data_IF_079197671414
#
_entry.id   IF_079197671414
#
_cell.length_a   1.000
_cell.length_b   1.000
_cell.length_c   1.000
_cell.angle_alpha   90.00
_cell.angle_beta   90.00
_cell.angle_gamma   90.00
#
_symmetry.space_group_name_H-M   'P 1'
#
loop_
_entity.id
_entity.type
_entity.pdbx_description
1 polymer ?
#
# COMPACT_ATOMS: atom_id res chain seq x y z
N UNK A 1 26.87 -41.28 8.17
CA UNK A 1 26.89 -42.42 9.22
C UNK A 1 25.63 -42.80 9.76
N UNK A 2 25.01 -44.28 9.33
CA UNK A 2 23.93 -44.91 9.60
C UNK A 2 23.68 -44.82 10.90
N UNK A 3 22.04 -44.67 11.50
CA UNK A 3 21.21 -45.92 12.05
C UNK A 3 19.98 -45.86 11.69
N UNK A 4 19.27 -46.99 12.08
CA UNK A 4 17.97 -47.38 11.14
C UNK A 4 17.25 -48.23 12.56
N UNK A 5 16.43 -47.42 12.78
CA UNK A 5 15.40 -48.37 13.81
C UNK A 5 14.14 -48.76 12.69
N UNK A 6 13.85 -50.08 12.59
CA UNK A 6 12.37 -50.81 12.33
C UNK A 6 12.22 -51.60 13.13
N UNK A 7 11.05 -51.57 13.55
CA UNK A 7 10.16 -52.58 13.75
C UNK A 7 8.45 -52.61 13.95
N UNK A 8 7.69 -52.50 13.12
CA UNK A 8 6.43 -53.19 12.57
C UNK A 8 5.29 -53.45 13.45
N UNK A 9 4.21 -52.92 12.91
CA UNK A 9 3.11 -53.78 12.64
C UNK A 9 2.11 -53.17 12.16
N UNK A 10 1.83 -53.07 10.59
CA UNK A 10 0.89 -52.91 9.69
C UNK A 10 -0.36 -52.70 10.10
N UNK A 11 -0.91 -51.40 10.19
CA UNK A 11 -2.79 -50.91 10.24
C UNK A 11 -2.64 -50.29 8.60
N UNK A 12 -3.05 -51.38 7.72
CA UNK A 12 -3.83 -49.93 6.91
C UNK A 12 -3.38 -48.45 6.20
N UNK A 13 -2.79 -48.80 4.91
CA UNK A 13 -2.89 -48.18 3.58
C UNK A 13 -3.69 -46.78 3.38
N UNK A 14 -2.37 -45.84 2.83
CA UNK A 14 -2.94 -44.55 2.08
C UNK A 14 -3.17 -43.35 3.12
N UNK A 15 -2.08 -42.89 3.48
CA UNK A 15 -1.60 -41.06 3.81
C UNK A 15 -0.72 -41.03 2.82
N UNK A 16 -1.28 -40.19 1.41
CA UNK A 16 -0.58 -39.86 0.83
C UNK A 16 0.25 -38.40 2.15
N UNK A 17 1.44 -38.30 1.68
CA UNK A 17 2.38 -38.05 2.69
C UNK A 17 2.72 -36.54 1.90
N UNK A 18 1.87 -35.38 2.00
CA UNK A 18 1.95 -34.24 1.88
C UNK A 18 3.30 -33.86 2.84
N UNK A 19 4.24 -33.94 2.22
CA UNK A 19 5.79 -33.32 2.70
C UNK A 19 5.46 -31.37 2.09
N UNK A 20 4.95 -30.94 3.61
CA UNK A 20 4.69 -29.33 2.83
C UNK A 20 6.35 -29.08 2.91
N UNK A 21 6.62 -29.00 2.04
CA UNK A 21 8.06 -28.23 1.74
C UNK A 21 7.86 -26.71 1.81
N UNK A 22 7.69 -26.11 2.57
CA UNK A 22 8.11 -24.75 2.77
C UNK A 22 9.08 -24.38 1.50
N UNK A 23 8.61 -23.79 0.15
CA UNK A 23 9.86 -23.46 -0.64
C UNK A 23 9.84 -21.93 0.12
N UNK A 24 11.23 -21.84 0.73
CA UNK A 24 11.36 -20.09 1.25
C UNK A 24 10.81 -19.52 -0.62
N UNK A 25 10.08 -18.73 -0.13
CA UNK A 25 9.67 -17.81 -1.09
C UNK A 25 10.70 -16.77 -1.44
N UNK A 26 11.61 -16.10 -2.21
CA UNK A 26 12.26 -15.29 -2.18
C UNK A 26 11.63 -13.84 -2.55
N UNK A 27 11.88 -13.35 -1.00
CA UNK A 27 11.34 -11.65 -0.91
C UNK A 27 11.88 -11.10 0.20
N UNK A 28 12.15 -9.81 0.19
CA UNK A 28 12.11 -8.87 1.30
C UNK A 28 11.54 -8.90 2.76
N UNK A 29 11.46 -9.36 3.32
CA UNK A 29 10.89 -9.53 4.87
C UNK A 29 10.68 -8.05 5.74
N UNK A 30 9.86 -7.50 5.06
CA UNK A 30 9.70 -5.75 4.90
C UNK A 30 9.87 -5.59 7.04
N UNK A 31 8.43 -6.67 7.18
CA UNK A 31 7.62 -6.52 8.92
C UNK A 31 8.88 -7.05 9.72
N UNK A 32 10.00 -7.74 9.57
CA UNK A 32 10.91 -8.11 10.29
C UNK A 32 11.54 -7.34 10.37
N UNK A 33 12.35 -6.66 8.86
CA UNK A 33 13.30 -5.33 8.84
C UNK A 33 12.64 -4.19 10.01
N UNK A 34 11.13 -4.19 9.78
CA UNK A 34 10.25 -3.02 11.10
C UNK A 34 10.71 -3.11 12.10
N UNK A 35 10.50 -4.69 12.72
CA UNK A 35 10.54 -4.73 14.07
C UNK A 35 11.96 -4.60 14.46
N UNK A 36 13.02 -5.18 13.87
CA UNK A 36 14.15 -5.04 13.96
C UNK A 36 15.14 -3.79 14.12
N UNK A 37 14.48 -2.65 13.13
CA UNK A 37 14.78 -1.36 12.73
C UNK A 37 14.08 -0.54 14.14
N UNK A 38 13.16 -1.29 15.27
CA UNK A 38 12.51 -0.64 15.87
C UNK A 38 13.62 -0.95 16.92
N UNK A 39 13.65 -2.26 17.07
CA UNK A 39 14.51 -2.73 19.02
C UNK A 39 15.52 -2.03 18.86
N UNK A 40 16.07 -1.67 17.25
CA UNK A 40 17.63 -1.03 17.31
C UNK A 40 17.55 0.52 17.61
N UNK A 41 16.60 0.93 16.92
CA UNK A 41 16.34 2.40 17.36
C UNK A 41 16.30 2.91 19.06
N UNK A 42 15.14 1.55 19.54
CA UNK A 42 15.02 1.89 20.99
C UNK A 42 16.49 1.65 21.75
N UNK A 43 17.80 0.48 21.46
CA UNK A 43 18.70 0.13 22.41
C UNK A 43 19.55 1.40 21.99
N UNK A 44 19.73 1.79 20.95
CA UNK A 44 20.98 2.75 20.36
C UNK A 44 20.38 4.12 21.74
N UNK A 45 19.03 4.86 21.77
CA UNK A 45 19.06 5.75 22.10
C UNK A 45 19.14 5.39 23.53
N UNK A 46 19.92 4.26 24.08
CA UNK A 46 19.99 4.32 25.35
C UNK A 46 21.33 4.33 26.33
N UNK A 47 22.24 4.25 24.77
CA UNK A 47 24.01 4.18 24.56
C UNK A 47 24.45 5.31 24.21
N UNK A 48 23.89 6.08 25.01
CA UNK A 48 25.08 7.73 24.47
C UNK A 48 26.43 8.16 25.33
N UNK A 49 26.72 8.69 24.36
CA UNK A 49 26.69 9.71 23.01
C UNK A 49 26.89 8.66 21.47
N UNK A 50 27.53 7.04 21.70
CA UNK A 50 27.94 6.85 20.39
C UNK A 50 26.49 6.65 19.64
N UNK A 51 25.60 5.74 20.68
CA UNK A 51 24.08 5.78 19.77
C UNK A 51 23.45 6.99 18.79
N UNK A 52 23.91 8.26 19.73
CA UNK A 52 23.22 9.41 18.90
C UNK A 52 24.66 10.11 17.34
N UNK A 53 25.47 9.23 17.48
CA UNK A 53 26.26 9.43 16.60
C UNK A 53 25.58 8.54 14.95
N UNK A 54 25.50 7.12 15.70
CA UNK A 54 24.62 6.21 14.77
C UNK A 54 23.06 6.73 14.44
N UNK A 55 22.72 7.27 14.77
CA UNK A 55 21.44 8.23 14.82
C UNK A 55 21.22 9.10 13.95
N UNK A 56 22.18 9.96 13.79
CA UNK A 56 22.74 11.15 13.19
C UNK A 56 22.72 11.01 11.66
N UNK A 57 23.42 9.57 11.69
CA UNK A 57 24.50 8.87 10.29
C UNK A 57 22.44 8.49 9.65
N UNK A 58 21.97 7.70 10.23
CA UNK A 58 20.58 6.90 9.65
C UNK A 58 19.88 8.65 9.58
N UNK A 59 19.99 9.54 10.21
CA UNK A 59 18.92 11.03 9.96
C UNK A 59 19.53 11.40 8.78
N UNK A 60 20.42 11.61 8.84
CA UNK A 60 21.31 11.93 7.52
C UNK A 60 20.97 11.21 5.92
N UNK A 61 20.99 10.24 6.01
CA UNK A 61 21.02 8.73 5.14
C UNK A 61 19.29 9.35 4.91
N UNK A 62 18.55 9.42 5.73
CA UNK A 62 16.93 9.07 5.43
C UNK A 62 17.03 10.69 4.76
N UNK A 63 17.27 11.79 4.97
CA UNK A 63 17.29 13.07 4.42
C UNK A 63 17.62 12.97 3.19
N UNK A 64 18.89 12.23 2.35
CA UNK A 64 19.71 12.09 1.38
C UNK A 64 18.63 10.92 0.54
N UNK A 65 17.61 10.31 1.21
CA UNK A 65 16.73 9.37 0.09
C UNK A 65 15.93 10.38 0.16
N UNK A 66 15.32 11.01 0.75
CA UNK A 66 13.87 12.02 0.17
C UNK A 66 14.17 13.06 -1.14
N UNK A 67 15.41 12.85 -0.82
CA UNK A 67 16.09 13.91 -1.96
C UNK A 67 16.07 13.12 -3.83
N UNK A 68 16.30 11.73 -3.03
CA UNK A 68 16.35 10.78 -4.48
C UNK A 68 15.19 10.62 -4.59
N UNK A 69 13.94 10.03 -3.83
CA UNK A 69 12.41 9.96 -4.30
C UNK A 69 12.01 11.32 -5.33
N UNK A 70 12.57 12.48 -4.63
CA UNK A 70 12.23 13.36 -5.86
C UNK A 70 12.57 13.72 -7.08
N UNK A 71 13.60 13.27 -6.91
CA UNK A 71 14.38 12.66 -8.44
C UNK A 71 13.42 11.58 -9.39
N UNK A 72 13.41 10.18 -8.46
CA UNK A 72 12.41 9.63 -8.96
C UNK A 72 11.15 9.62 -9.45
N UNK A 73 10.57 10.88 -8.82
CA UNK A 73 9.01 11.57 -9.20
C UNK A 73 9.45 12.25 -10.33
N UNK A 74 10.66 12.81 -10.53
CA UNK A 74 10.72 13.79 -12.09
C UNK A 74 10.67 12.48 -13.24
N UNK A 75 11.32 11.26 -12.91
CA UNK A 75 11.27 10.26 -14.20
C UNK A 75 10.13 9.67 -14.06
N UNK A 76 9.11 9.55 -13.42
CA UNK A 76 8.07 9.03 -13.18
C UNK A 76 6.71 9.19 -14.05
N UNK A 77 6.82 10.38 -15.15
CA UNK A 77 6.12 10.07 -16.34
C UNK A 77 6.37 9.26 -17.57
N UNK A 78 8.15 8.89 -17.64
CA UNK A 78 8.71 8.18 -18.42
C UNK A 78 8.49 6.86 -18.13
N UNK A 79 8.38 5.97 -16.85
CA UNK A 79 7.97 5.15 -16.38
C UNK A 79 6.35 4.39 -16.67
N UNK A 80 5.84 5.96 -16.49
CA UNK A 80 4.65 5.27 -16.39
C UNK A 80 3.89 5.11 -17.92
N UNK A 81 4.41 5.65 -19.26
CA UNK A 81 4.34 5.16 -20.34
C UNK A 81 4.20 3.91 -20.49
N UNK A 82 5.51 3.73 -20.25
CA UNK A 82 6.08 1.94 -20.28
C UNK A 82 5.12 0.95 -20.17
N UNK A 83 5.01 1.12 -18.15
CA UNK A 83 3.95 0.29 -17.62
C UNK A 83 2.29 0.24 -18.36
N UNK A 84 2.03 1.41 -18.69
CA UNK A 84 1.26 1.49 -19.78
C UNK A 84 1.08 0.57 -21.20
N UNK A 85 1.89 0.89 -21.67
CA UNK A 85 2.15 0.17 -23.39
C UNK A 85 2.09 -1.83 -23.02
N UNK A 86 3.22 -1.73 -22.13
CA UNK A 86 2.84 -3.14 -21.72
C UNK A 86 1.59 -4.15 -21.12
N UNK A 87 0.80 -3.21 -20.85
CA UNK A 87 -0.22 -4.05 -19.94
C UNK A 87 -1.64 -3.91 -20.88
N UNK A 88 -1.02 -2.99 -21.90
CA UNK A 88 -2.30 -3.08 -23.33
C UNK A 88 -1.67 -4.20 -23.99
N UNK A 89 -0.96 -4.78 -24.65
CA UNK A 89 -0.32 -5.80 -24.79
C UNK A 89 -0.69 -7.01 -24.34
N UNK A 90 -1.12 -7.91 -23.05
CA UNK A 90 -1.68 -9.13 -22.59
C UNK A 90 -2.79 -9.03 -22.57
N UNK A 91 -3.53 -8.57 -23.63
CA UNK A 91 -5.31 -8.76 -23.47
C UNK A 91 -5.68 -9.44 -24.96
N UNK A 92 -6.32 -11.14 -24.40
CA UNK A 92 -5.77 -12.16 -25.32
C UNK A 92 -7.19 -12.94 -26.01
N UNK A 93 -8.31 -12.47 -25.17
CA UNK A 93 -9.32 -13.07 -25.35
C UNK A 93 -11.06 -12.34 -25.32
N UNK A 94 -11.80 -12.73 -26.36
CA UNK A 94 -12.62 -12.05 -26.61
C UNK A 94 -14.65 -12.79 -26.41
N UNK A 95 -14.14 -14.56 -25.94
CA UNK A 95 -15.33 -15.07 -26.06
C UNK A 95 -15.96 -15.12 -24.80
N UNK A 96 -15.77 -14.94 -23.60
CA UNK A 96 -16.07 -14.34 -22.22
C UNK A 96 -16.36 -13.27 -22.14
N UNK A 97 -16.00 -12.16 -22.69
CA UNK A 97 -16.16 -10.52 -22.52
C UNK A 97 -17.07 -10.24 -21.86
N UNK A 98 -18.32 -10.51 -21.88
CA UNK A 98 -19.66 -10.22 -20.97
C UNK A 98 -19.45 -10.56 -19.62
N UNK A 99 -19.22 -11.35 -19.31
CA UNK A 99 -19.42 -11.92 -17.75
C UNK A 99 -17.95 -11.35 -17.18
N UNK A 100 -16.86 -11.67 -17.85
CA UNK A 100 -15.84 -10.79 -17.38
C UNK A 100 -16.01 -8.97 -17.08
N UNK A 101 -16.55 -8.25 -18.02
CA UNK A 101 -16.90 -6.82 -17.89
C UNK A 101 -17.84 -6.82 -16.18
N UNK A 102 -18.75 -7.93 -16.34
CA UNK A 102 -19.79 -7.43 -15.46
C UNK A 102 -18.97 -7.90 -13.83
N UNK A 103 -17.93 -8.59 -13.71
CA UNK A 103 -17.09 -8.78 -12.90
C UNK A 103 -16.02 -7.53 -12.83
N UNK A 104 -15.73 -7.18 -13.59
CA UNK A 104 -14.39 -6.13 -13.60
C UNK A 104 -15.27 -4.31 -12.69
N UNK A 105 -16.68 -4.74 -13.29
CA UNK A 105 -17.23 -3.59 -12.87
C UNK A 105 -17.72 -3.88 -11.48
N UNK A 106 -17.67 -4.61 -10.58
CA UNK A 106 -18.16 -5.63 -9.81
C UNK A 106 -17.35 -4.81 -8.41
N UNK A 107 -15.93 -5.48 -8.78
CA UNK A 107 -15.02 -5.25 -8.38
C UNK A 107 -14.48 -3.93 -8.45
N UNK A 108 -14.84 -2.66 -9.42
CA UNK A 108 -14.69 -1.35 -9.19
C UNK A 108 -15.53 -0.49 -8.38
N UNK A 109 -16.79 -1.37 -8.14
CA UNK A 109 -17.88 -0.53 -7.37
C UNK A 109 -17.82 -1.12 -6.10
N UNK A 110 -16.85 -2.33 -5.97
CA UNK A 110 -16.43 -2.37 -4.07
C UNK A 110 -15.46 -2.03 -3.40
N UNK A 111 -14.43 -1.50 -4.47
CA UNK A 111 -13.12 -0.53 -4.51
C UNK A 111 -13.79 1.04 -4.28
N UNK A 112 -14.66 1.26 -4.96
CA UNK A 112 -15.46 2.88 -4.54
C UNK A 112 -15.85 2.90 -3.21
N UNK A 113 -17.13 1.93 -3.40
CA UNK A 113 -17.91 1.60 -1.69
C UNK A 113 -16.80 1.79 -0.59
N UNK A 114 -15.95 0.33 -0.30
CA UNK A 114 -15.05 0.88 0.40
C UNK A 114 -13.88 2.19 0.50
N UNK A 115 -13.60 2.75 -0.39
CA UNK A 115 -12.75 4.04 -0.74
C UNK A 115 -13.49 4.95 0.15
N UNK A 116 -14.80 5.23 -0.67
CA UNK A 116 -15.86 6.41 -0.15
C UNK A 116 -16.14 5.82 1.79
N UNK A 117 -16.17 4.54 1.85
CA UNK A 117 -16.80 4.47 3.42
C UNK A 117 -15.57 5.08 4.02
N UNK A 118 -14.28 4.68 3.52
CA UNK A 118 -13.08 5.27 4.23
C UNK A 118 -12.44 6.82 4.71
N UNK A 119 -13.36 7.35 3.21
CA UNK A 119 -13.53 9.18 3.19
C UNK A 119 -14.02 9.53 3.79
N UNK A 120 -15.26 9.01 4.20
CA UNK A 120 -16.38 8.92 5.68
C UNK A 120 -15.79 8.87 6.98
N UNK A 121 -15.11 8.11 7.27
CA UNK A 121 -14.73 7.97 8.58
C UNK A 121 -14.01 9.02 8.76
N UNK A 122 -12.64 9.54 7.71
CA UNK A 122 -12.02 10.29 7.64
C UNK A 122 -12.33 11.70 8.43
N UNK A 123 -13.59 12.20 7.34
CA UNK A 123 -14.17 13.20 7.61
C UNK A 123 -15.00 13.40 9.16
N UNK A 124 -15.37 12.46 9.25
CA UNK A 124 -16.42 12.32 10.36
C UNK A 124 -15.39 12.22 12.22
N UNK A 125 -14.02 11.97 11.34
CA UNK A 125 -13.17 12.09 12.83
C UNK A 125 -12.32 13.14 12.78
N UNK A 126 -11.81 14.23 11.93
CA UNK A 126 -10.53 15.04 11.57
C UNK A 126 -11.63 16.77 11.10
N UNK A 127 -13.20 16.17 10.54
CA UNK A 127 -14.01 17.11 10.49
C UNK A 127 -13.12 17.83 9.22
N UNK A 128 -12.07 17.74 8.17
CA UNK A 128 -11.40 17.63 7.43
C UNK A 128 -12.03 17.30 5.98
N UNK A 129 -11.41 18.27 4.99
CA UNK A 129 -12.52 17.64 3.31
C UNK A 129 -11.45 16.47 2.68
N UNK A 130 -12.38 15.59 2.81
CA UNK A 130 -11.47 14.19 2.29
C UNK A 130 -10.63 14.39 1.09
N UNK A 131 -11.57 15.39 -0.27
CA UNK A 131 -10.92 15.73 -1.42
C UNK A 131 -9.98 16.76 -1.07
N UNK A 132 -9.53 17.19 -0.17
CA UNK A 132 -8.31 17.83 0.03
C UNK A 132 -7.09 16.99 0.44
N UNK A 133 -7.26 16.10 0.75
CA UNK A 133 -6.63 15.05 1.40
C UNK A 133 -6.00 14.11 -0.15
N UNK A 134 -6.75 13.76 -0.66
CA UNK A 134 -6.78 13.03 -1.85
C UNK A 134 -6.28 13.67 -2.92
N UNK A 135 -6.32 15.13 -3.18
CA UNK A 135 -5.59 16.10 -4.35
C UNK A 135 -4.18 16.09 -3.73
N UNK A 136 -3.48 16.39 -2.29
CA UNK A 136 -2.31 16.58 -2.03
C UNK A 136 -1.91 15.30 -2.14
N UNK A 137 -2.16 13.99 -1.65
CA UNK A 137 -1.23 12.77 -2.28
C UNK A 137 -2.06 12.05 -3.90
N UNK A 138 -2.15 12.27 -4.51
CA UNK A 138 -2.60 12.31 -5.63
C UNK A 138 -1.23 11.61 -6.57
N UNK A 139 -0.20 12.25 -6.59
CA UNK A 139 1.21 11.69 -7.15
C UNK A 139 1.18 10.25 -6.48
N UNK A 140 0.78 10.15 -4.94
CA UNK A 140 1.71 8.69 -4.73
C UNK A 140 0.27 7.64 -5.02
N UNK A 141 -1.15 8.26 -5.29
CA UNK A 141 -2.02 7.53 -5.76
C UNK A 141 -1.68 7.08 -6.85
N UNK A 142 -1.05 7.99 -8.19
CA UNK A 142 -0.82 7.78 -9.44
C UNK A 142 0.24 6.45 -9.30
N UNK A 143 1.66 7.21 -8.77
CA UNK A 143 2.64 5.96 -8.33
C UNK A 143 2.82 4.81 -8.27
N UNK A 144 1.22 4.53 -7.31
CA UNK A 144 0.84 3.20 -6.59
C UNK A 144 0.09 2.53 -8.01
N UNK A 145 -0.82 3.53 -8.94
CA UNK A 145 -1.83 2.91 -10.14
C UNK A 145 -0.71 2.15 -10.95
N UNK A 146 0.34 3.23 -11.16
CA UNK A 146 0.81 2.70 -12.49
C UNK A 146 2.52 1.57 -12.29
N UNK A 147 2.51 1.71 -11.13
CA UNK A 147 3.68 0.62 -10.69
C UNK A 147 2.94 -0.65 -10.23
N UNK A 148 1.91 -0.77 -9.62
CA UNK A 148 0.98 -1.54 -9.15
C UNK A 148 1.89 -2.30 -8.16
N UNK A 149 2.74 -1.40 -7.23
CA UNK A 149 2.81 -1.90 -5.43
C UNK A 149 2.95 -1.06 -5.01
N UNK A 150 2.16 -1.34 -3.77
CA UNK A 150 2.20 -0.28 -2.44
C UNK A 150 3.49 -0.09 -1.67
N UNK A 151 4.41 -1.62 -2.24
CA UNK A 151 5.77 -1.81 -1.45
C UNK A 151 7.17 -0.31 -2.19
N UNK A 152 6.61 -0.82 -3.83
CA UNK A 152 6.92 0.51 -4.18
C UNK A 152 7.05 2.03 -4.04
N UNK A 153 6.05 1.74 -4.20
CA UNK A 153 5.03 3.54 -3.92
C UNK A 153 5.45 3.39 -2.67
N UNK A 154 5.88 3.36 -1.64
CA UNK A 154 6.25 3.32 0.01
C UNK A 154 7.06 4.35 0.05
N UNK A 155 8.20 4.93 -0.62
CA UNK A 155 8.86 5.93 -0.43
C UNK A 155 8.62 7.34 -0.82
N UNK A 156 7.89 7.26 -1.87
CA UNK A 156 6.67 8.63 -2.04
C UNK A 156 5.99 8.73 -1.60
N UNK A 157 5.16 7.76 -0.89
CA UNK A 157 3.64 8.04 -0.03
C UNK A 157 4.36 8.25 1.56
N UNK A 158 5.42 8.37 1.72
CA UNK A 158 6.15 8.92 3.17
C UNK A 158 7.31 9.86 2.99
N UNK A 159 7.10 10.62 1.95
CA UNK A 159 7.74 11.43 0.84
C UNK A 159 6.42 12.91 1.16
N UNK A 160 5.60 12.75 0.38
CA UNK A 160 4.22 13.26 0.69
C UNK A 160 2.88 13.55 1.94
N UNK A 161 3.70 12.31 3.06
CA UNK A 161 2.89 12.32 4.18
C UNK A 161 3.39 13.64 5.10
N UNK A 162 4.84 13.18 4.91
CA UNK A 162 5.82 14.25 6.39
C UNK A 162 5.70 15.33 5.03
N UNK A 163 5.58 15.98 3.57
CA UNK A 163 5.90 17.39 3.34
C UNK A 163 4.96 17.64 2.69
N UNK A 164 3.40 17.07 2.09
CA UNK A 164 2.37 17.42 1.78
C UNK A 164 1.52 17.60 2.76
N UNK A 165 1.03 16.44 3.50
CA UNK A 165 0.42 16.59 5.18
C UNK A 165 1.03 16.95 6.06
N UNK A 166 1.84 16.72 6.41
CA UNK A 166 2.50 17.48 7.47
C UNK A 166 2.88 16.67 8.72
N UNK A 167 2.45 14.83 8.50
CA UNK A 167 2.28 13.86 9.36
C UNK A 167 3.69 14.13 10.02
N UNK A 168 3.90 13.41 11.21
CA UNK A 168 4.74 13.52 12.02
C UNK A 168 5.77 12.63 11.64
N UNK A 169 7.02 12.52 10.97
CA UNK A 169 7.43 11.86 10.99
C UNK A 169 7.84 10.45 11.66
N UNK A 170 7.82 10.46 12.89
CA UNK A 170 7.38 8.95 13.83
C UNK A 170 6.66 8.41 13.62
N UNK A 171 5.24 9.22 13.19
CA UNK A 171 4.32 7.96 12.75
C UNK A 171 3.99 7.58 11.63
N UNK A 172 4.07 8.53 10.28
CA UNK A 172 4.51 8.11 8.83
C UNK A 172 5.72 7.07 8.91
N UNK A 173 6.66 6.74 9.36
CA UNK A 173 8.02 5.62 9.01
C UNK A 173 7.45 4.55 10.23
N UNK A 174 6.50 4.47 10.98
CA UNK A 174 6.20 3.73 11.46
C UNK A 174 5.30 2.79 10.84
N UNK A 175 4.06 3.47 10.88
CA UNK A 175 2.49 3.21 10.56
C UNK A 175 2.65 2.82 8.73
N UNK A 176 2.91 3.55 7.98
CA UNK A 176 3.44 2.95 6.36
C UNK A 176 3.81 1.83 6.28
N UNK A 177 4.88 1.84 6.79
CA UNK A 177 5.72 0.38 6.13
C UNK A 177 4.96 -0.96 6.65
N UNK A 178 4.00 -0.60 7.85
CA UNK A 178 3.43 -1.63 8.26
C UNK A 178 2.19 -1.77 7.79
N UNK A 179 1.38 -0.52 7.23
CA UNK A 179 -0.05 -0.73 6.40
C UNK A 179 0.07 -1.03 5.07
N UNK A 180 1.56 -1.06 4.36
CA UNK A 180 1.62 -1.80 3.09
C UNK A 180 1.80 -2.83 3.37
N UNK A 181 2.04 -3.76 3.99
CA UNK A 181 2.24 -5.38 4.13
C UNK A 181 0.69 -6.29 4.98
N UNK A 182 -0.14 -4.91 5.94
CA UNK A 182 -1.04 -5.67 6.78
C UNK A 182 -2.41 -5.42 6.17
N UNK A 183 -2.57 -3.60 5.86
CA UNK A 183 -3.38 -3.39 5.40
C UNK A 183 -3.97 -3.04 3.69
N UNK A 184 -4.37 -4.28 3.43
CA UNK A 184 -5.17 -4.94 2.03
C UNK A 184 -6.10 -4.86 1.57
N UNK A 185 -6.78 -3.89 1.67
CA UNK A 185 -8.60 -3.60 1.75
C UNK A 185 -8.98 -4.04 0.59
N UNK A 186 -8.23 -3.44 -0.55
CA UNK A 186 -8.57 -3.75 -1.59
C UNK A 186 -8.30 -5.43 -2.54
N UNK A 187 -7.23 -6.08 -2.06
CA UNK A 187 -7.24 -6.93 -2.32
C UNK A 187 -8.13 -8.30 -1.75
N UNK A 188 -8.56 -8.02 -0.39
CA UNK A 188 -9.80 -8.49 0.11
C UNK A 188 -11.18 -8.45 -0.54
N UNK A 189 -11.18 -7.06 -0.76
CA UNK A 189 -12.70 -6.92 -2.21
C UNK A 189 -12.58 -7.73 -2.96
N UNK A 190 -11.33 -7.57 -3.83
CA UNK A 190 -10.91 -8.32 -5.16
C UNK A 190 -11.33 -9.92 -5.22
N UNK A 191 -10.57 -10.34 -3.61
CA UNK A 191 -10.57 -12.03 -3.69
C UNK A 191 -11.77 -12.70 -3.05
N UNK A 192 -12.79 -11.69 -3.01
CA UNK A 192 -14.35 -11.97 -2.29
C UNK A 192 -15.15 -12.38 -3.45
N UNK A 193 -14.99 -10.95 -4.07
CA UNK A 193 -15.90 -10.90 -5.74
C UNK A 193 -15.05 -11.97 -6.62
N UNK A 194 -13.61 -12.42 -6.76
CA UNK A 194 -13.35 -13.21 -7.49
C UNK A 194 -13.62 -14.92 -7.23
N UNK A 195 -14.04 -15.37 -5.95
CA UNK A 195 -14.32 -16.21 -5.46
C UNK A 195 -16.15 -16.33 -5.60
N UNK A 196 -16.66 -15.44 -5.38
CA UNK A 196 -18.05 -15.49 -5.88
C UNK A 196 -18.45 -15.54 -7.49
N UNK A 197 -17.34 -14.53 -8.55
CA UNK A 197 -17.43 -14.83 -9.49
C UNK A 197 -17.47 -16.12 -10.00
N UNK A 198 -16.26 -16.75 -9.58
CA UNK A 198 -15.96 -18.02 -10.22
C UNK A 198 -17.27 -19.48 -9.45
N UNK A 199 -17.80 -19.17 -8.24
CA UNK A 199 -18.81 -20.01 -7.79
C UNK A 199 -19.47 -19.97 -8.97
N UNK A 200 -20.35 -18.60 -9.21
CA UNK A 200 -21.27 -18.79 -9.98
C UNK A 200 -20.86 -19.23 -11.24
N UNK A 201 -19.95 -19.18 -12.13
CA UNK A 201 -19.61 -19.80 -13.09
C UNK A 201 -19.77 -21.51 -13.14
N UNK A 202 -19.45 -22.04 -12.22
CA UNK A 202 -19.37 -23.46 -11.60
C UNK A 202 -20.72 -23.84 -11.06
N UNK A 203 -21.61 -23.09 -10.41
CA UNK A 203 -22.96 -23.36 -10.20
C UNK A 203 -22.74 -23.16 -9.11
N UNK A 204 -22.14 -23.17 -8.01
CA UNK A 204 -22.12 -23.48 -6.91
C UNK A 204 -22.99 -21.78 -6.31
N UNK A 205 -23.51 -22.73 -4.84
CA UNK A 205 -24.22 -21.71 -4.27
C UNK A 205 -23.49 -21.67 -3.04
N UNK A 206 -23.15 -20.09 -2.56
CA UNK A 206 -23.02 -19.96 -1.18
C UNK A 206 -24.00 -19.69 -0.03
N UNK A 207 -24.27 -20.46 1.09
CA UNK A 207 -25.17 -19.79 2.23
C UNK A 207 -24.51 -18.63 3.29
N UNK A 208 -25.57 -17.82 3.27
CA UNK A 208 -25.16 -16.37 4.48
C UNK A 208 -23.39 -17.09 5.19
N UNK A 209 -23.24 -18.05 5.95
CA UNK A 209 -22.52 -18.57 6.72
C UNK A 209 -21.40 -18.87 5.83
N UNK A 210 -21.34 -19.32 5.04
CA UNK A 210 -20.38 -19.76 3.95
C UNK A 210 -19.25 -18.22 3.65
N UNK A 211 -20.61 -17.38 2.99
CA UNK A 211 -19.82 -15.95 2.76
C UNK A 211 -19.10 -14.92 3.98
N UNK A 212 -19.71 -15.36 5.12
CA UNK A 212 -18.86 -14.84 6.46
C UNK A 212 -18.20 -15.06 6.48
N UNK A 213 -17.59 -16.73 6.25
CA UNK A 213 -16.43 -17.21 6.66
C UNK A 213 -15.65 -16.90 5.27
N UNK A 214 -16.15 -16.73 4.09
CA UNK A 214 -15.00 -16.55 3.25
C UNK A 214 -14.84 -15.20 2.99
N UNK A 215 -15.57 -14.08 3.20
CA UNK A 215 -14.83 -12.54 3.84
C UNK A 215 -13.84 -12.21 4.99
N UNK A 216 -14.15 -13.79 5.85
CA UNK A 216 -12.97 -13.73 7.32
C UNK A 216 -11.75 -14.68 6.73
N UNK A 217 -11.97 -16.22 5.53
CA UNK A 217 -10.66 -15.66 5.15
C UNK A 217 -9.63 -14.94 4.06
N UNK A 218 -10.76 -14.04 3.45
CA UNK A 218 -9.72 -13.08 2.39
C UNK A 218 -9.55 -11.77 3.34
N UNK A 219 -10.08 -11.47 4.53
CA UNK A 219 -9.49 -10.32 5.24
C UNK A 219 -7.72 -11.15 5.79
N UNK A 220 -7.63 -12.32 6.45
CA UNK A 220 -6.64 -13.02 6.58
C UNK A 220 -5.42 -12.90 5.61
N UNK A 221 -6.08 -13.71 4.51
CA UNK A 221 -5.20 -14.01 3.65
C UNK A 221 -4.61 -12.68 3.18
N UNK A 222 -5.59 -11.58 2.92
CA UNK A 222 -5.16 -10.13 2.20
C UNK A 222 -3.86 -9.61 2.79
N UNK A 223 -3.31 -10.02 4.52
CA UNK A 223 -2.81 -9.75 5.46
C UNK A 223 -1.41 -10.29 5.00
N UNK A 224 -1.50 -11.31 4.65
CA UNK A 224 -0.14 -12.30 4.00
C UNK A 224 0.03 -12.26 2.51
N UNK A 225 -0.38 -11.75 2.13
CA UNK A 225 -0.68 -11.48 0.45
C UNK A 225 0.94 -10.41 0.48
N UNK A 226 1.90 -10.88 -0.62
CA UNK A 226 2.52 -9.87 -1.18
C UNK A 226 2.49 -8.88 -1.43
N UNK A 227 3.09 -7.60 -1.42
CA UNK A 227 2.98 -6.63 -1.68
C UNK A 227 3.59 -5.81 -3.31
N UNK A 228 3.91 -6.76 -3.79
CA UNK A 228 4.50 -7.11 -5.39
C UNK A 228 3.54 -7.34 -6.60
N UNK A 229 3.63 -6.90 -7.84
CA UNK A 229 3.17 -7.05 -8.72
C UNK A 229 2.76 -8.50 -8.93
N UNK A 230 1.61 -9.24 -9.99
CA UNK A 230 1.45 -10.25 -10.34
C UNK A 230 1.61 -11.87 -9.09
N UNK A 231 1.93 -11.66 -7.91
CA UNK A 231 1.88 -12.49 -6.52
C UNK A 231 -0.08 -12.51 -6.35
N UNK A 232 -0.66 -11.01 -6.75
CA UNK A 232 -2.41 -11.50 -6.28
C UNK A 232 -2.48 -12.92 -6.68
N UNK A 233 -2.33 -13.81 -8.09
CA UNK A 233 -3.28 -14.47 -8.16
C UNK A 233 -2.79 -15.72 -7.92
N UNK A 234 -1.69 -15.67 -6.69
CA UNK A 234 -1.19 -16.92 -5.70
C UNK A 234 -2.23 -17.17 -4.54
N UNK A 235 -2.69 -15.36 -4.38
CA UNK A 235 -3.63 -15.26 -2.89
C UNK A 235 -4.52 -15.28 -3.31
N UNK A 236 -5.60 -15.13 -4.72
CA UNK A 236 -6.98 -15.54 -4.79
C UNK A 236 -7.13 -17.35 -5.33
N UNK A 237 -6.28 -18.50 -5.72
CA UNK A 237 -5.86 -19.51 -5.92
C UNK A 237 -6.00 -19.90 -4.26
N UNK A 238 -5.87 -19.52 -3.10
CA UNK A 238 -5.34 -20.16 -2.03
C UNK A 238 -7.05 -19.85 -1.14
N UNK A 239 -7.40 -18.69 -1.45
CA UNK A 239 -9.21 -18.48 -1.03
C UNK A 239 -9.58 -19.35 -1.62
N UNK A 240 -9.58 -19.67 -3.46
CA UNK A 240 -10.40 -20.74 -3.55
C UNK A 240 -10.74 -21.65 -3.35
N UNK A 241 -9.24 -22.49 -2.94
CA UNK A 241 -8.72 -23.68 -2.44
C UNK A 241 -9.52 -24.20 -1.01
N UNK A 242 -9.67 -22.68 -0.32
CA UNK A 242 -9.93 -23.05 0.93
C UNK A 242 -11.34 -23.10 1.16
N UNK A 243 -11.97 -22.50 0.25
CA UNK A 243 -13.54 -22.82 0.18
C UNK A 243 -13.76 -23.73 -0.76
N UNK A 244 -12.80 -24.92 -1.25
CA UNK A 244 -12.90 -25.94 -1.77
C UNK A 244 -13.34 -25.73 -3.19
N UNK A 245 -12.91 -24.52 -4.11
CA UNK A 245 -13.13 -24.55 -5.41
C UNK A 245 -11.96 -25.11 -6.49
N UNK A 246 -12.11 -25.67 -7.64
CA UNK A 246 -11.01 -25.90 -7.87
C UNK A 246 -10.32 -24.68 -9.21
N UNK A 247 -8.98 -24.61 -8.86
CA UNK A 247 -8.57 -23.43 -9.40
C UNK A 247 -8.12 -23.02 -10.96
N UNK A 248 -8.92 -24.20 -11.54
CA UNK A 248 -8.66 -24.41 -12.69
C UNK A 248 -9.24 -23.05 -13.64
N UNK A 249 -10.61 -22.92 -13.43
CA UNK A 249 -10.82 -21.37 -13.35
C UNK A 249 -10.44 -19.68 -13.17
N UNK A 250 -9.63 -19.87 -12.44
CA UNK A 250 -8.48 -18.75 -12.02
C UNK A 250 -7.67 -18.34 -13.37
N UNK A 251 -7.60 -18.77 -14.42
CA UNK A 251 -7.13 -18.68 -15.49
C UNK A 251 -8.19 -17.79 -16.07
N UNK A 252 -9.35 -17.61 -16.12
CA UNK A 252 -10.36 -16.54 -16.40
C UNK A 252 -10.25 -15.16 -16.37
N UNK A 253 -9.47 -14.95 -15.00
CA UNK A 253 -9.12 -13.37 -14.31
C UNK A 253 -7.89 -13.03 -14.69
N UNK A 254 -7.13 -13.96 -15.03
CA UNK A 254 -6.00 -13.26 -15.97
C UNK A 254 -5.94 -12.21 -16.60
N UNK A 255 -6.80 -12.04 -17.49
CA UNK A 255 -6.66 -11.10 -18.44
C UNK A 255 -7.07 -9.52 -18.41
N UNK A 256 -7.77 -10.05 -17.07
CA UNK A 256 -8.72 -8.43 -15.97
C UNK A 256 -7.66 -7.95 -14.95
N UNK A 257 -6.72 -9.21 -13.94
CA UNK A 257 -5.70 -8.65 -13.30
C UNK A 257 -4.86 -7.67 -13.65
N UNK A 258 -4.71 -7.55 -14.64
CA UNK A 258 -4.00 -6.20 -15.13
C UNK A 258 -4.07 -5.44 -14.54
N UNK A 259 -5.52 -4.49 -14.69
CA UNK A 259 -6.16 -3.23 -14.22
C UNK A 259 -7.10 -3.66 -13.33
N UNK A 260 -7.20 -4.55 -12.79
CA UNK A 260 -7.64 -5.01 -11.46
C UNK A 260 -6.91 -4.82 -9.81
N UNK A 261 -5.70 -5.08 -10.41
CA UNK A 261 -4.45 -4.94 -9.16
C UNK A 261 -4.04 -4.00 -9.30
N UNK A 262 -4.07 -2.66 -10.15
CA UNK A 262 -3.61 -1.52 -9.94
C UNK A 262 -4.36 -0.84 -8.92
N UNK A 263 -6.04 -0.93 -9.51
CA UNK A 263 -6.77 -0.14 -8.81
C UNK A 263 -6.64 -0.53 -7.29
N UNK A 264 -6.75 -2.25 -6.67
CA UNK A 264 -6.29 -2.97 -5.57
C UNK A 264 -5.35 -1.99 -4.60
N UNK A 265 -4.11 -1.86 -5.07
CA UNK A 265 -3.12 -1.03 -4.71
C UNK A 265 -2.99 0.49 -4.43
N UNK A 266 -3.73 1.12 -5.67
CA UNK A 266 -4.25 2.57 -5.21
C UNK A 266 -5.12 2.26 -4.48
N UNK A 267 -5.62 1.39 -4.04
CA UNK A 267 -7.15 1.85 -2.62
C UNK A 267 -5.99 1.48 -1.67
N UNK A 268 -4.98 0.21 -1.86
CA UNK A 268 -4.26 -0.13 -0.25
C UNK A 268 -4.04 1.21 0.54
N UNK A 269 -3.30 1.84 -1.03
CA UNK A 269 -2.06 2.84 -0.66
C UNK A 269 -2.82 4.16 -0.04
N UNK A 270 -4.21 4.50 -0.62
CA UNK A 270 -5.04 5.52 0.25
C UNK A 270 -5.24 5.31 1.58
N UNK A 271 -5.72 3.78 1.94
CA UNK A 271 -5.95 3.44 3.28
C UNK A 271 -5.03 3.48 3.91
N UNK A 272 -3.02 3.50 3.69
CA UNK A 272 -1.81 3.14 4.70
C UNK A 272 -2.01 4.92 5.00
N UNK A 273 -2.26 6.12 4.33
CA UNK A 273 -2.63 7.55 4.23
C UNK A 273 -3.17 7.84 5.21
N UNK A 274 -4.49 7.48 4.85
CA UNK A 274 -5.81 8.08 5.73
C UNK A 274 -5.57 7.14 7.35
N UNK A 275 -4.85 6.05 7.61
CA UNK A 275 -5.04 5.50 8.96
C UNK A 275 -3.04 6.20 9.55
N UNK A 276 -2.52 6.51 8.72
CA UNK A 276 -1.02 7.81 9.74
C UNK A 276 -1.58 8.67 9.87
N UNK A 277 -2.56 9.68 8.64
CA UNK A 277 -3.02 10.77 9.39
C UNK A 277 -4.21 10.81 10.50
N UNK A 278 -4.72 9.36 10.04
CA UNK A 278 -6.02 9.44 11.56
C UNK A 278 -5.07 9.15 13.30
N UNK A 279 -4.04 8.56 13.06
CA UNK A 279 -3.45 8.08 14.08
C UNK A 279 -2.29 9.14 14.42
N UNK A 280 -1.93 10.18 13.87
CA UNK A 280 -1.37 11.78 13.77
C UNK A 280 -2.35 12.62 14.29
N UNK A 281 -3.49 12.49 14.09
CA UNK A 281 -4.72 13.75 14.22
C UNK A 281 -5.02 13.11 15.75
N UNK A 282 -4.98 11.87 16.19
CA UNK A 282 -5.47 11.87 17.37
C UNK A 282 -4.14 11.74 18.55
N UNK A 283 -3.00 11.42 18.29
CA UNK A 283 -1.75 11.79 18.74
C UNK A 283 -1.83 13.45 19.14
N UNK A 284 -2.07 14.27 18.35
CA UNK A 284 -2.10 15.65 18.69
C UNK A 284 -3.11 16.47 19.61
N UNK A 285 -4.55 16.11 19.26
CA UNK A 285 -5.58 15.58 20.61
C UNK A 285 -5.55 15.28 21.89
N UNK A 286 -3.99 14.40 21.73
CA UNK A 286 -3.39 14.15 23.41
C UNK A 286 -2.62 14.81 24.15
N UNK A 287 -1.87 15.91 23.06
CA UNK A 287 -0.94 16.85 23.92
C UNK A 287 -1.23 17.86 23.71
N UNK A 288 -1.84 18.52 24.86
CA UNK A 288 -2.30 20.32 25.05
C UNK A 288 -1.16 21.14 24.97
N UNK A 289 -1.22 21.83 23.32
CA UNK A 289 -0.52 23.17 23.04
C UNK A 289 -0.24 22.67 21.62
N UNK A 290 -0.19 21.31 20.84
CA UNK A 290 0.81 21.69 19.52
C UNK A 290 -0.84 21.52 18.69
N UNK A 291 -1.09 22.79 17.67
CA UNK A 291 -1.71 22.99 16.44
C UNK A 291 -1.58 22.15 15.65
N UNK A 292 -2.39 21.13 15.09
CA UNK A 292 -2.81 20.55 13.69
C UNK A 292 -2.27 21.44 12.90
N UNK A 293 -1.42 20.91 12.24
CA UNK A 293 -0.52 22.22 10.81
C UNK A 293 -1.72 21.86 10.09
N UNK A 294 -2.47 23.07 9.71
CA UNK A 294 -3.65 23.29 9.13
C UNK A 294 -3.39 22.61 8.07
N UNK A 295 -4.37 21.80 6.94
CA UNK A 295 -4.69 21.84 5.61
C UNK A 295 -5.24 22.69 5.64
N UNK A 296 -4.47 23.95 4.72
CA UNK A 296 -5.45 24.58 4.68
C UNK A 296 -6.35 24.56 3.20
N UNK A 297 -7.11 24.21 3.66
CA UNK A 297 -8.37 24.38 2.16
C UNK A 297 -8.26 25.40 1.64
N UNK A 298 -7.58 26.55 1.18
CA UNK A 298 -7.50 27.31 0.89
C UNK A 298 -6.47 27.93 -0.15
N UNK A 299 -5.63 26.56 -0.33
CA UNK A 299 -4.58 26.69 -1.63
C UNK A 299 -4.28 26.02 -2.45
N UNK A 300 -5.66 26.04 -2.58
CA UNK A 300 -5.82 25.72 -4.54
C UNK A 300 -5.77 27.29 -5.71
N UNK A 301 -4.03 28.09 -6.49
CA UNK A 301 -4.06 28.18 -7.49
C UNK A 301 -3.69 29.78 -7.21
N UNK A 302 -2.89 30.16 -6.36
CA UNK A 302 -2.05 31.74 -6.25
C UNK A 302 -0.69 30.97 -5.91
N UNK A 303 0.76 30.82 -6.78
CA UNK A 303 1.68 31.20 -6.31
C UNK A 303 2.62 30.67 -7.18
N UNK A 304 2.27 31.49 -8.19
CA UNK A 304 3.58 31.85 -9.72
C UNK A 304 3.20 32.76 -10.71
N UNK A 305 3.80 33.97 -10.23
CA UNK A 305 3.59 34.75 -10.86
C UNK A 305 3.39 36.34 -10.23
N UNK A 306 4.16 36.78 -9.15
CA UNK A 306 3.92 38.34 -8.65
C UNK A 306 5.42 38.28 -7.78
N UNK A 307 6.83 38.06 -7.72
CA UNK A 307 7.84 38.69 -7.34
C UNK A 307 8.57 38.65 -8.79
N UNK A 308 8.77 39.50 -9.63
CA UNK A 308 9.56 40.29 -10.54
C UNK A 308 9.20 41.86 -10.51
N UNK A 309 9.54 42.69 -9.50
CA UNK A 309 9.64 43.85 -10.02
C UNK A 309 9.63 44.62 -8.86
N UNK A 310 11.38 45.26 -8.70
CA UNK A 310 11.27 46.77 -8.04
C UNK A 310 12.99 46.93 -7.54
N UNK A 311 13.84 46.78 -8.75
CA UNK A 311 15.47 47.10 -7.95
C UNK A 311 15.67 47.90 -9.05
N UNK A 312 15.36 49.39 -8.90
CA UNK A 312 16.26 50.36 -9.01
C UNK A 312 15.69 52.02 -8.60
N UNK A 313 16.45 52.50 -7.80
CA UNK A 313 17.00 54.10 -7.86
C UNK A 313 17.10 54.32 -6.42
N UNK A 314 18.34 54.60 -6.22
CA UNK A 314 19.77 55.46 -4.87
C UNK A 314 18.73 56.76 -4.91
N UNK A 315 19.32 57.76 -4.23
CA UNK A 315 20.79 57.77 -3.71
C UNK A 315 21.22 58.06 -1.67
N UNK A 316 23.00 58.27 -2.13
CA UNK A 316 23.05 58.82 -1.21
C UNK A 316 23.46 58.79 0.61
N UNK A 317 24.30 58.47 1.21
CA UNK A 317 25.08 59.45 2.37
C UNK A 317 26.60 58.86 2.28
N UNK A 318 27.23 59.98 2.13
CA UNK A 318 28.61 60.17 2.53
C UNK A 318 29.58 59.70 3.69
N UNK A 319 30.51 58.40 3.41
CA UNK A 319 31.40 58.40 4.68
C UNK A 319 31.92 59.88 5.08
N UNK A 320 31.98 59.95 6.73
CA UNK A 320 32.61 61.70 7.34
C UNK A 320 33.76 60.13 8.22
N UNK A 321 34.70 60.33 8.21
CA UNK A 321 36.22 60.03 8.80
C UNK A 321 36.18 60.65 10.51
N UNK A 322 35.99 59.78 11.46
CA UNK A 322 36.69 60.51 12.71
C UNK A 322 36.82 59.34 14.02
#
# INVERSE_FOLDING_TARGET
>A
MKTCFISTSMFLQNATHHIVRGTQVDGPNAVGLIVWAFIWGVALRQVSPAGDAIINLFTYLNAKLKDLVELILWYLPFGMVSLIAVSVLDIEDTESLPKLVLFVITVILGLILQTSLLLLIFWFKTNRNPFSLVSRVAPALFTALFISSSAATLPVTMHLCESGLHINKAVSRMILPLGTNTNKNGTAVYEVVAVLFISQLNSVEFNPSELFILCLIAAITSVGAPSIPALGAVSTMMVLTSVGLETGDTVLLLPVEWILDRLNTMVNVLGDIVCAYLIDHMMLQDEPGEQDPDINDNESGEEEGAKVMNVNSDPEHGDEMA
#
